data_IF_835099938312
#
_entry.id   IF_835099938312
#
_cell.length_a   1.000
_cell.length_b   1.000
_cell.length_c   1.000
_cell.angle_alpha   90.00
_cell.angle_beta   90.00
_cell.angle_gamma   90.00
#
_symmetry.space_group_name_H-M   'P 1'
#
loop_
_entity.id
_entity.type
_entity.pdbx_description
1 polymer ?
#
# COMPACT_ATOMS: atom_id res chain seq x y z
N UNK A 1 -23.31 15.33 -3.34
CA UNK A 1 -22.51 15.22 -2.30
C UNK A 1 -21.29 14.57 -4.04
N UNK A 2 -20.02 15.42 -3.33
CA UNK A 2 -18.53 14.63 -4.12
C UNK A 2 -18.48 13.04 -3.69
N UNK A 3 -18.64 11.87 -4.06
CA UNK A 3 -17.80 10.53 -3.86
C UNK A 3 -16.66 11.07 -3.71
N UNK A 4 -16.48 10.91 -2.52
CA UNK A 4 -14.61 11.05 -1.75
C UNK A 4 -13.88 9.39 -2.39
N UNK A 5 -12.83 10.01 -3.02
CA UNK A 5 -12.05 8.73 -3.30
C UNK A 5 -12.14 7.41 -2.72
N UNK A 6 -11.96 6.31 -2.68
CA UNK A 6 -11.76 5.41 -1.82
C UNK A 6 -10.58 5.20 -1.90
N UNK A 7 -9.93 5.25 -0.54
CA UNK A 7 -9.02 5.29 0.25
C UNK A 7 -8.28 3.73 0.63
N UNK A 8 -7.26 2.90 -0.59
CA UNK A 8 -6.58 1.74 -0.26
C UNK A 8 -5.48 1.52 -0.11
N UNK A 9 -4.94 0.53 0.65
CA UNK A 9 -3.74 -0.01 1.51
C UNK A 9 -3.61 -0.66 0.69
N UNK A 10 -2.27 -1.14 -0.25
CA UNK A 10 -1.52 -2.04 -1.29
C UNK A 10 -0.05 -2.29 -0.05
N UNK A 11 -0.27 -3.69 0.43
CA UNK A 11 1.16 -4.02 1.11
C UNK A 11 1.71 -4.88 -0.15
N UNK A 12 2.94 -4.69 -0.18
CA UNK A 12 4.42 -5.48 -0.92
C UNK A 12 4.44 -4.56 -2.33
N UNK A 13 4.01 -3.00 -2.47
CA UNK A 13 3.94 -2.37 -3.77
C UNK A 13 5.12 -2.83 -4.53
N UNK A 14 6.09 -2.55 -4.19
CA UNK A 14 7.50 -2.58 -4.79
C UNK A 14 7.59 -3.76 -5.72
N UNK A 15 6.84 -5.01 -5.65
CA UNK A 15 6.05 -5.82 -5.90
C UNK A 15 5.79 -6.02 -7.48
N UNK A 16 6.07 -6.79 -8.41
CA UNK A 16 5.57 -6.75 -9.62
C UNK A 16 3.94 -6.46 -9.97
N UNK A 17 3.19 -7.39 -9.19
CA UNK A 17 1.67 -7.36 -8.23
C UNK A 17 1.35 -6.62 -8.05
N UNK A 18 1.84 -5.83 -7.23
CA UNK A 18 1.56 -4.73 -6.44
C UNK A 18 2.12 -3.31 -6.65
N UNK A 19 2.87 -3.00 -7.86
CA UNK A 19 2.86 -1.93 -8.75
C UNK A 19 1.78 -2.13 -9.30
N UNK A 20 1.32 -2.61 -10.34
CA UNK A 20 0.27 -2.86 -11.06
C UNK A 20 -0.96 -2.82 -10.24
N UNK A 21 -1.52 -3.36 -9.03
CA UNK A 21 -2.02 -2.55 -8.67
C UNK A 21 -2.32 -1.45 -8.33
N UNK A 22 -1.24 -0.58 -7.95
CA UNK A 22 -1.37 0.61 -7.59
C UNK A 22 -1.41 1.79 -8.94
N UNK A 23 -0.96 1.41 -10.03
CA UNK A 23 -1.40 1.92 -11.10
C UNK A 23 -3.00 1.31 -11.59
N UNK A 24 -3.22 0.40 -11.58
CA UNK A 24 -4.95 0.02 -11.41
C UNK A 24 -5.47 1.45 -10.41
N UNK A 25 -5.41 1.17 -9.05
CA UNK A 25 -6.03 2.08 -8.23
C UNK A 25 -6.06 3.71 -8.43
N UNK A 26 -4.70 4.23 -8.44
CA UNK A 26 -4.71 5.69 -8.66
C UNK A 26 -5.31 6.34 -9.39
N UNK A 27 -5.74 5.69 -10.33
CA UNK A 27 -6.84 6.36 -11.13
C UNK A 27 -8.01 6.85 -10.50
N UNK A 28 -8.33 6.66 -10.01
CA UNK A 28 -9.46 7.01 -8.95
C UNK A 28 -9.78 6.75 -7.68
N UNK A 29 -8.64 5.97 -7.02
CA UNK A 29 -8.53 5.93 -5.42
C UNK A 29 -7.28 6.60 -5.21
N UNK A 30 -7.59 7.07 -3.77
CA UNK A 30 -6.23 7.56 -2.62
C UNK A 30 -5.40 6.22 -2.40
N UNK A 31 -4.17 6.19 -2.81
CA UNK A 31 -3.54 4.85 -2.69
C UNK A 31 -2.48 5.08 -1.96
N UNK A 32 -2.56 3.98 -0.71
CA UNK A 32 -1.33 4.26 -0.25
C UNK A 32 -0.49 2.67 0.16
N UNK A 33 0.90 2.99 -0.18
CA UNK A 33 1.56 1.66 -1.26
C UNK A 33 2.61 1.62 0.56
N UNK A 34 2.07 0.50 0.97
CA UNK A 34 2.85 -0.57 1.89
C UNK A 34 4.28 -0.92 1.22
N UNK A 35 5.49 -0.68 1.76
CA UNK A 35 6.95 -1.30 0.90
C UNK A 35 8.07 -1.38 1.56
N UNK A 36 8.87 -2.04 2.00
CA UNK A 36 10.15 -2.41 2.39
C UNK A 36 10.91 -1.50 1.40
N UNK A 37 11.26 -1.16 0.00
CA UNK A 37 11.57 -0.94 -0.72
C UNK A 37 11.00 0.31 -1.07
N UNK A 38 11.95 1.86 -1.28
CA UNK A 38 11.71 2.60 -2.62
C UNK A 38 11.24 2.06 -3.68
N UNK A 39 10.91 2.22 -4.50
CA UNK A 39 10.62 1.55 -5.64
C UNK A 39 9.94 3.06 -6.77
N UNK A 40 10.89 2.82 -8.23
CA UNK A 40 10.63 3.91 -9.02
C UNK A 40 8.57 3.93 -9.38
N UNK A 41 8.08 4.87 -9.40
CA UNK A 41 6.60 4.79 -10.18
C UNK A 41 5.79 6.01 -10.38
N UNK A 42 5.76 6.06 -11.46
CA UNK A 42 5.80 7.58 -12.55
C UNK A 42 3.87 8.15 -11.85
N UNK A 43 3.60 8.31 -10.78
CA UNK A 43 2.28 8.60 -10.47
C UNK A 43 2.01 9.68 -9.05
N UNK A 44 1.74 10.90 -9.94
CA UNK A 44 1.51 11.83 -8.34
C UNK A 44 0.70 11.81 -7.65
N UNK A 45 0.06 10.85 -7.18
CA UNK A 45 -1.14 10.22 -6.75
C UNK A 45 -1.30 9.43 -5.39
N UNK A 46 -0.01 8.86 -5.45
CA UNK A 46 -0.03 7.76 -4.05
C UNK A 46 0.80 8.08 -3.27
N UNK A 47 0.99 7.60 -1.94
CA UNK A 47 1.54 7.90 -0.94
C UNK A 47 2.56 6.81 -0.45
N UNK A 48 3.77 6.96 -0.54
CA UNK A 48 4.26 5.65 -0.53
C UNK A 48 4.45 5.74 1.02
N UNK A 49 4.83 4.32 1.89
CA UNK A 49 5.04 4.12 3.23
C UNK A 49 6.07 3.05 3.19
N UNK A 50 7.20 3.30 3.76
CA UNK A 50 7.86 2.88 3.82
C UNK A 50 8.03 1.82 5.25
N UNK A 51 8.17 0.74 5.19
CA UNK A 51 8.74 -0.02 6.55
C UNK A 51 9.30 -0.90 6.29
N UNK A 52 10.56 -0.97 7.49
CA UNK A 52 11.65 -1.59 7.78
C UNK A 52 11.86 -3.46 7.50
N UNK A 53 10.26 -3.72 8.06
CA UNK A 53 9.61 -5.46 7.56
C UNK A 53 8.40 -5.30 7.83
N UNK A 54 7.70 -6.13 7.48
CA UNK A 54 6.31 -6.83 7.98
C UNK A 54 5.77 -7.65 9.22
N UNK A 55 6.46 -7.45 10.00
CA UNK A 55 6.39 -7.66 11.08
C UNK A 55 5.40 -7.08 11.98
N UNK A 56 4.92 -7.94 13.52
CA UNK A 56 3.77 -6.95 13.94
C UNK A 56 4.04 -5.69 14.77
N UNK A 57 5.09 -5.46 15.06
CA UNK A 57 5.55 -4.37 15.71
C UNK A 57 5.85 -3.08 14.69
N UNK A 58 6.11 -3.43 13.28
CA UNK A 58 6.34 -2.25 12.07
C UNK A 58 5.17 -2.18 11.58
N UNK A 59 3.82 -3.10 11.12
CA UNK A 59 2.41 -3.08 10.98
C UNK A 59 2.21 -2.16 11.98
N UNK A 60 2.14 -2.58 13.70
CA UNK A 60 1.27 -1.43 14.64
C UNK A 60 1.58 -0.20 14.79
N UNK A 61 3.35 0.03 14.26
CA UNK A 61 3.42 1.20 14.60
C UNK A 61 2.95 2.56 13.30
N UNK A 62 3.01 1.85 12.02
CA UNK A 62 2.56 2.23 10.43
C UNK A 62 0.97 2.22 11.16
N UNK A 63 0.60 1.67 11.27
CA UNK A 63 -1.12 1.94 11.52
C UNK A 63 -1.51 2.37 12.62
N UNK A 64 -0.57 3.00 13.77
CA UNK A 64 -0.97 3.88 14.28
C UNK A 64 -0.82 5.85 13.70
N UNK A 65 -0.83 4.98 13.18
CA UNK A 65 -0.44 7.10 11.99
C UNK A 65 -1.45 6.86 11.81
N UNK A 66 -2.86 5.90 11.83
CA UNK A 66 -3.72 6.45 10.86
C UNK A 66 -5.16 6.48 11.96
N UNK A 67 -6.28 7.03 11.67
CA UNK A 67 -7.44 6.83 12.61
C UNK A 67 -8.14 5.50 12.44
N UNK A 68 -8.92 4.86 13.56
CA UNK A 68 -10.05 4.01 13.50
C UNK A 68 -10.81 4.47 11.90
N UNK A 69 -11.05 3.02 11.50
CA UNK A 69 -11.31 2.77 9.98
C UNK A 69 -11.14 3.67 8.73
N UNK A 70 -10.04 4.05 8.55
CA UNK A 70 -9.24 4.78 7.90
C UNK A 70 -9.18 4.42 6.36
N UNK A 71 -8.73 2.88 6.37
CA UNK A 71 -9.58 2.14 4.64
C UNK A 71 -10.67 1.75 4.67
N UNK A 72 -10.73 2.27 3.04
CA UNK A 72 -11.97 1.11 2.70
C UNK A 72 -11.34 -0.21 2.02
N UNK A 73 -10.27 -0.42 1.71
CA UNK A 73 -9.76 -1.67 1.38
C UNK A 73 -8.25 -1.42 1.35
N UNK A 74 -8.09 -3.28 2.32
CA UNK A 74 -6.37 -3.40 2.33
C UNK A 74 -6.18 -4.23 1.15
N UNK A 75 -5.37 -4.22 0.45
CA UNK A 75 -4.50 -5.67 -0.53
C UNK A 75 -3.42 -5.98 0.37
N UNK A 76 -2.85 -7.75 0.17
CA UNK A 76 -1.77 -7.57 0.75
C UNK A 76 -1.48 -8.67 -0.25
N UNK A 77 -0.59 -7.98 -0.95
CA UNK A 77 0.18 -8.98 -2.03
C UNK A 77 1.88 -8.93 -2.10
N UNK A 78 1.87 -9.22 -0.38
CA UNK A 78 3.32 -9.86 -0.20
C UNK A 78 3.56 -11.11 -0.18
N UNK A 79 4.68 -11.78 -0.85
CA UNK A 79 5.19 -13.25 -1.01
C UNK A 79 5.77 -13.45 -1.15
N UNK A 80 7.18 -14.47 -1.00
CA UNK A 80 8.26 -14.53 -1.18
C UNK A 80 8.04 -16.66 -1.72
N UNK A 81 8.03 -17.10 -2.92
CA UNK A 81 8.24 -18.26 -3.08
C UNK A 81 9.35 -18.68 -2.88
N UNK A 82 9.41 -19.73 -1.84
CA UNK A 82 10.74 -20.63 -1.55
C UNK A 82 10.87 -21.91 -2.52
N UNK A 83 11.83 -21.81 -3.34
CA UNK A 83 11.90 -23.03 -4.23
C UNK A 83 12.97 -23.61 -3.62
N UNK A 84 12.78 -24.35 -2.49
CA UNK A 84 13.32 -25.60 -2.38
C UNK A 84 12.77 -26.95 -3.06
#
# INVERSE_FOLDING_TARGET
MKNQKQKIAIFGANGSIGQALCAHYQKQSDVYAFTRNDFDIDESGLVKILLDDFNEGSVFQAANKFDNNFFDKIIVSIGILHNE
#
